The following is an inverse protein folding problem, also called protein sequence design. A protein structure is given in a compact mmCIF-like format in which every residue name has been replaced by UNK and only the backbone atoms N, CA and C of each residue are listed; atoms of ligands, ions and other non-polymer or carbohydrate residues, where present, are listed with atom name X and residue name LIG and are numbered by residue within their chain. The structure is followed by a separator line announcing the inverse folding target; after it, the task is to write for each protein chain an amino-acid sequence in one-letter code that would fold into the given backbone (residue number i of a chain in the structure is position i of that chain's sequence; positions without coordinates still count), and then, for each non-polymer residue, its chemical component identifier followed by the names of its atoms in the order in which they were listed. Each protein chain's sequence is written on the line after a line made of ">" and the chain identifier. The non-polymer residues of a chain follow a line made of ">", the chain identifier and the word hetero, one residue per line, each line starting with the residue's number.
data_IF_843900389088
#
_entry.id   IF_843900389088
#
_cell.length_a   1.000
_cell.length_b   1.000
_cell.length_c   1.000
_cell.angle_alpha   90.00
_cell.angle_beta   90.00
_cell.angle_gamma   90.00
#
_symmetry.space_group_name_H-M   'P 1'
#
loop_
_entity.id
_entity.type
_entity.pdbx_description
1 polymer ?
#
# COMPACT_ATOMS: atom_id res chain seq x y z
N UNK A 1 34.97 11.66 -4.44
CA UNK A 1 33.33 12.38 -3.60
C UNK A 1 32.54 12.30 -5.25
N UNK A 2 32.99 12.86 -6.57
CA UNK A 2 32.20 12.30 -7.62
C UNK A 2 30.92 11.22 -7.67
N UNK A 3 31.93 9.93 -8.02
CA UNK A 3 31.85 8.53 -8.26
C UNK A 3 30.76 8.31 -6.68
N UNK A 4 31.13 8.69 -5.90
CA UNK A 4 30.13 8.59 -4.18
C UNK A 4 29.11 9.48 -4.45
N UNK A 5 28.69 10.37 -5.13
CA UNK A 5 27.90 11.30 -5.50
C UNK A 5 26.84 10.69 -6.35
N UNK A 6 27.34 9.91 -7.83
CA UNK A 6 27.01 9.59 -8.46
C UNK A 6 26.33 7.73 -8.33
N UNK A 7 26.64 7.15 -7.23
CA UNK A 7 26.19 6.02 -6.89
C UNK A 7 24.93 6.14 -5.75
N UNK A 8 25.05 7.62 -4.92
CA UNK A 8 23.82 8.04 -3.79
C UNK A 8 22.56 8.01 -4.51
N UNK A 9 22.94 9.04 -5.80
CA UNK A 9 21.82 9.27 -6.68
C UNK A 9 21.39 8.49 -7.63
N UNK A 10 22.20 7.50 -7.81
CA UNK A 10 21.73 6.32 -8.44
C UNK A 10 20.59 5.26 -7.69
N UNK A 11 21.46 5.28 -6.57
CA UNK A 11 20.63 4.27 -5.21
C UNK A 11 19.56 4.97 -4.84
N UNK A 12 19.41 6.33 -4.74
CA UNK A 12 18.20 6.77 -4.13
C UNK A 12 16.88 6.67 -5.77
N UNK A 13 17.33 7.11 -7.01
CA UNK A 13 16.57 6.91 -8.34
C UNK A 13 15.93 5.39 -8.55
N UNK A 14 16.93 4.29 -7.78
CA UNK A 14 16.49 2.95 -8.22
C UNK A 14 15.33 2.94 -7.09
N UNK A 15 15.26 3.33 -5.83
CA UNK A 15 14.95 3.03 -4.45
C UNK A 15 13.47 4.05 -4.59
N UNK A 16 13.18 5.14 -5.59
CA UNK A 16 12.40 6.00 -5.97
C UNK A 16 11.26 5.07 -6.79
N UNK A 17 11.89 4.47 -7.83
CA UNK A 17 11.41 4.00 -8.91
C UNK A 17 10.49 2.35 -8.01
N UNK A 18 11.08 1.37 -7.38
CA UNK A 18 11.05 0.77 -7.21
C UNK A 18 9.63 0.95 -5.80
N UNK A 19 9.33 1.99 -5.14
CA UNK A 19 8.49 2.28 -4.95
C UNK A 19 7.30 2.39 -5.20
N UNK A 20 7.63 3.41 -6.63
CA UNK A 20 6.54 3.81 -7.63
C UNK A 20 5.77 2.88 -8.06
N UNK A 21 6.99 1.76 -8.71
CA UNK A 21 6.05 0.27 -9.16
C UNK A 21 5.23 0.07 -8.39
N UNK A 22 5.68 -0.18 -6.93
CA UNK A 22 4.96 -1.23 -5.70
C UNK A 22 3.67 -0.17 -5.75
N UNK A 23 3.39 0.76 -6.06
CA UNK A 23 2.65 1.30 -5.46
C UNK A 23 1.27 2.00 -6.62
N UNK A 24 2.00 1.77 -7.85
CA UNK A 24 1.31 2.14 -9.34
C UNK A 24 -0.14 0.82 -9.19
N UNK A 25 0.62 -0.17 -8.75
CA UNK A 25 -0.16 -1.82 -8.91
C UNK A 25 -1.66 -1.89 -7.65
N UNK A 26 -1.57 -0.49 -7.61
CA UNK A 26 -2.80 -0.07 -6.05
C UNK A 26 -3.61 1.08 -6.37
N UNK A 27 -5.23 0.78 -5.88
CA UNK A 27 -6.06 1.36 -5.90
C UNK A 27 -5.81 2.78 -4.81
N UNK A 28 -5.90 3.62 -5.21
CA UNK A 28 -5.39 4.88 -4.86
C UNK A 28 -7.26 5.03 -4.02
N UNK A 29 -7.01 5.03 -2.42
CA UNK A 29 -9.03 5.54 -1.97
C UNK A 29 -9.08 6.43 -0.85
N UNK A 30 -7.98 7.35 -0.39
CA UNK A 30 -7.86 8.55 0.11
C UNK A 30 -6.48 9.04 -0.60
N UNK A 31 -6.62 10.58 -0.84
CA UNK A 31 -5.58 11.55 -0.73
C UNK A 31 -5.48 12.88 0.07
N UNK A 32 -4.66 12.95 0.77
CA UNK A 32 -4.02 14.79 0.99
C UNK A 32 -3.24 15.06 0.99
N UNK A 33 -3.38 15.95 0.37
CA UNK A 33 -2.23 17.33 0.16
C UNK A 33 -1.74 18.49 1.33
N UNK A 34 -0.60 18.07 1.36
CA UNK A 34 -0.36 19.25 2.25
C UNK A 34 0.97 20.19 1.71
N UNK A 35 0.86 21.36 0.64
CA UNK A 35 1.49 21.96 -0.23
C UNK A 35 2.53 20.95 -0.71
N UNK A 36 3.86 20.85 -0.91
CA UNK A 36 4.97 20.04 -1.56
C UNK A 36 4.51 18.18 -1.36
N UNK A 37 4.03 17.71 -0.16
CA UNK A 37 3.73 16.71 0.77
C UNK A 37 2.29 16.06 0.05
N UNK A 38 2.21 14.90 0.15
CA UNK A 38 0.95 14.24 -0.34
C UNK A 38 0.70 12.80 0.77
N UNK A 39 0.08 12.50 1.34
CA UNK A 39 -0.64 11.71 1.80
C UNK A 39 -1.05 10.84 1.63
N UNK A 40 -0.90 9.80 1.11
CA UNK A 40 -1.90 8.62 0.34
C UNK A 40 -2.58 7.58 0.95
N UNK A 41 -3.75 6.98 0.92
CA UNK A 41 -4.26 5.69 1.32
C UNK A 41 -4.70 5.10 -0.07
N UNK A 42 -3.61 3.65 -0.15
CA UNK A 42 -4.07 3.11 -1.33
C UNK A 42 -4.26 2.05 -0.61
N UNK A 43 -4.92 1.11 -1.52
CA UNK A 43 -6.15 -0.53 -1.39
C UNK A 43 -5.41 -1.58 -2.78
N UNK A 44 -5.20 -2.50 -1.78
CA UNK A 44 -5.33 -3.62 -2.52
C UNK A 44 -6.12 -4.59 -2.02
N UNK A 45 -6.88 -5.73 -3.01
CA UNK A 45 -7.43 -6.94 -2.57
C UNK A 45 -6.81 -7.81 -3.33
N UNK A 46 -6.79 -8.92 -2.71
CA UNK A 46 -5.68 -10.06 -3.28
C UNK A 46 -5.55 -11.19 -2.80
N UNK A 47 -5.31 -12.62 -2.66
CA UNK A 47 -4.69 -13.90 -2.17
C UNK A 47 -3.34 -13.53 -2.05
N UNK A 48 -3.16 -13.70 -0.85
CA UNK A 48 -1.59 -13.47 -0.27
C UNK A 48 -1.38 -15.21 -0.02
N UNK A 49 -0.03 -15.40 -0.40
CA UNK A 49 0.53 -16.74 0.06
C UNK A 49 1.38 -16.51 1.55
N UNK A 50 0.71 -17.14 2.30
CA UNK A 50 1.43 -16.95 3.79
C UNK A 50 2.61 -18.39 3.86
N UNK A 51 3.43 -18.21 4.93
CA UNK A 51 4.04 -18.95 5.54
C UNK A 51 3.29 -20.41 5.22
N UNK A 52 4.06 -21.31 5.06
CA UNK A 52 3.19 -23.20 5.00
C UNK A 52 2.78 -23.60 6.51
N UNK A 53 3.54 -23.00 7.56
CA UNK A 53 3.07 -22.96 8.92
C UNK A 53 1.71 -22.38 8.80
N UNK A 54 1.41 -21.21 8.44
CA UNK A 54 0.20 -20.61 9.33
C UNK A 54 -0.92 -21.33 8.08
N UNK A 55 -0.44 -21.25 6.60
CA UNK A 55 -2.04 -22.16 5.23
C UNK A 55 -0.75 -22.47 4.76
N UNK A 56 -1.21 -23.20 4.26
CA UNK A 56 -0.75 -24.03 2.97
C UNK A 56 -1.68 -23.65 1.66
N UNK A 57 -2.47 -22.86 1.96
CA UNK A 57 -3.33 -22.01 0.40
C UNK A 57 -3.06 -20.78 0.35
N UNK A 58 -2.72 -19.95 -0.53
CA UNK A 58 -3.51 -18.43 -0.46
C UNK A 58 -4.67 -18.10 0.18
N UNK A 59 -4.79 -17.54 1.01
CA UNK A 59 -5.77 -16.72 1.55
C UNK A 59 -6.44 -15.34 0.90
N UNK A 60 -7.49 -15.19 1.27
CA UNK A 60 -7.88 -13.46 0.65
C UNK A 60 -7.67 -12.64 1.56
N UNK A 61 -7.01 -11.20 1.40
CA UNK A 61 -6.31 -10.89 2.33
C UNK A 61 -6.92 -8.92 1.37
N UNK A 62 -6.70 -7.78 2.33
CA UNK A 62 -7.12 -6.53 1.69
C UNK A 62 -5.58 -6.46 2.42
N UNK A 63 -5.14 -5.59 1.78
CA UNK A 63 -3.86 -4.66 2.29
C UNK A 63 -4.37 -3.14 1.85
N UNK A 64 -4.19 -2.54 2.78
CA UNK A 64 -4.29 -0.68 3.08
C UNK A 64 -2.49 -0.52 3.00
N UNK A 65 -2.14 0.75 2.31
CA UNK A 65 -0.87 1.09 2.10
C UNK A 65 -0.64 2.82 1.80
N UNK A 66 0.12 3.24 3.56
CA UNK A 66 -0.12 4.71 3.74
C UNK A 66 1.30 4.44 3.10
N UNK A 67 1.06 6.13 1.98
CA UNK A 67 1.84 6.67 1.39
C UNK A 67 2.49 7.84 1.40
N UNK A 68 3.86 8.13 1.47
CA UNK A 68 4.00 9.54 1.77
C UNK A 68 5.00 9.92 0.40
N UNK A 69 4.90 11.28 0.03
CA UNK A 69 5.33 11.53 -1.35
C UNK A 69 5.61 12.85 -1.27
N UNK A 70 6.45 13.41 -1.84
CA UNK A 70 7.28 14.77 -1.87
C UNK A 70 7.31 15.35 -3.21
N UNK A 71 6.40 16.17 -3.53
CA UNK A 71 6.61 16.72 -5.01
C UNK A 71 6.35 15.73 -6.05
N UNK A 72 5.52 14.60 -5.98
CA UNK A 72 5.41 13.26 -6.29
C UNK A 72 5.79 11.79 -6.40
N UNK A 73 7.57 12.21 -5.57
CA UNK A 73 8.11 11.34 -5.59
C UNK A 73 7.90 10.48 -4.58
N UNK A 74 7.36 9.00 -4.23
CA UNK A 74 7.48 8.15 -3.06
C UNK A 74 8.63 8.40 -2.17
N UNK A 75 8.42 8.33 -0.92
CA UNK A 75 9.10 8.63 0.04
C UNK A 75 9.35 7.61 0.97
N UNK A 76 8.09 7.16 1.12
CA UNK A 76 7.87 6.00 2.06
C UNK A 76 6.09 5.87 2.04
N UNK A 77 6.64 3.98 2.40
CA UNK A 77 5.18 3.35 2.43
C UNK A 77 4.99 2.55 3.80
N UNK A 78 3.94 2.36 4.15
CA UNK A 78 3.72 1.01 5.05
C UNK A 78 2.53 0.53 4.73
N UNK A 79 2.71 -0.75 4.82
CA UNK A 79 1.23 -1.69 4.23
C UNK A 79 0.80 -2.78 5.87
N UNK A 80 -0.72 -2.30 5.86
CA UNK A 80 -1.46 -2.97 7.35
C UNK A 80 -2.13 -4.02 5.99
N UNK A 81 -2.18 -5.59 6.45
CA UNK A 81 -2.68 -6.55 6.09
C UNK A 81 -3.71 -7.34 7.04
N UNK A 82 -5.24 -7.32 6.60
CA UNK A 82 -6.35 -7.86 7.51
C UNK A 82 -6.27 -8.95 6.33
N UNK A 83 -7.22 -10.08 7.33
CA UNK A 83 -7.68 -11.04 6.67
C UNK A 83 -9.02 -11.46 6.34
N UNK A 84 -9.68 -11.36 5.05
CA UNK A 84 -11.14 -11.56 4.55
C UNK A 84 -11.49 -12.91 5.04
N UNK A 85 -12.74 -13.11 5.23
CA UNK A 85 -13.51 -14.58 5.29
C UNK A 85 -13.08 -14.90 3.48
N UNK A 86 -13.37 -16.28 4.01
CA UNK A 86 -13.08 -17.71 3.22
C UNK A 86 -14.26 -17.16 1.68
N UNK A 87 -15.39 -16.94 2.42
CA UNK A 87 -16.81 -16.62 1.18
C UNK A 87 -16.19 -15.36 0.13
N UNK A 88 -15.33 -14.11 0.58
CA UNK A 88 -14.70 -13.43 0.15
C UNK A 88 -13.90 -13.99 -1.49
N UNK A 89 -13.78 -14.61 -1.64
CA UNK A 89 -12.83 -15.36 -2.40
C UNK A 89 -13.31 -15.15 -4.09
N UNK A 90 -14.62 -15.44 -3.82
CA UNK A 90 -15.91 -14.97 -5.08
C UNK A 90 -16.12 -14.00 -5.65
N UNK A 91 -15.72 -12.95 -4.77
CA UNK A 91 -15.77 -11.48 -5.14
C UNK A 91 -14.72 -10.27 -4.84
N UNK A 92 -13.50 -10.89 -4.32
CA UNK A 92 -12.29 -10.19 -4.22
C UNK A 92 -12.35 -8.74 -4.94
N UNK A 93 -12.37 -8.49 -6.01
CA UNK A 93 -12.49 -7.32 -6.71
C UNK A 93 -13.43 -6.42 -6.63
N UNK A 94 -14.39 -6.93 -6.14
CA UNK A 94 -15.81 -6.35 -5.53
C UNK A 94 -16.44 -5.98 -4.23
N UNK A 95 -15.25 -6.22 -3.30
CA UNK A 95 -15.50 -5.62 -1.88
C UNK A 95 -15.06 -4.50 -2.09
N UNK A 96 -16.37 -3.43 -1.71
CA UNK A 96 -16.07 -2.09 -1.13
C UNK A 96 -15.34 -1.84 -0.12
N UNK A 97 -14.70 -0.56 0.00
CA UNK A 97 -13.21 -0.73 0.91
C UNK A 97 -13.78 -0.31 2.66
N UNK A 98 -14.72 0.15 1.99
CA UNK A 98 -15.92 0.78 3.44
C UNK A 98 -16.16 -0.89 4.62
N UNK A 99 -16.39 -1.56 4.08
CA UNK A 99 -17.01 -2.58 4.84
C UNK A 99 -15.76 -3.25 6.05
N UNK A 100 -14.59 -3.07 5.61
CA UNK A 100 -13.40 -3.43 6.13
C UNK A 100 -12.83 -1.84 6.74
N UNK A 101 -13.37 -1.26 7.27
CA UNK A 101 -12.63 0.30 6.78
C UNK A 101 -12.36 0.07 8.92
N UNK A 102 -13.36 -0.39 9.54
CA UNK A 102 -13.43 -0.41 10.86
C UNK A 102 -12.47 -1.28 11.38
N UNK A 103 -11.62 -2.05 10.29
CA UNK A 103 -10.70 -3.16 11.48
C UNK A 103 -9.33 -2.52 10.93
N UNK A 104 -9.06 -1.33 10.21
CA UNK A 104 -7.98 -0.48 10.28
C UNK A 104 -7.53 0.43 10.82
N UNK A 105 -6.88 0.97 11.51
CA UNK A 105 -6.51 1.72 12.32
C UNK A 105 -7.17 3.28 11.77
N UNK A 106 -7.43 4.18 12.58
CA UNK A 106 -7.93 5.41 11.68
C UNK A 106 -7.33 5.93 10.90
N UNK A 107 -5.80 6.04 11.05
CA UNK A 107 -4.78 6.96 9.70
C UNK A 107 -4.77 6.44 8.57
N UNK A 108 -5.91 4.74 8.36
CA UNK A 108 -5.90 4.09 6.83
C UNK A 108 -7.42 4.09 6.99
N UNK A 109 -8.25 4.81 8.13
CA UNK A 109 -9.89 4.74 7.40
C UNK A 109 -9.63 5.95 6.65
N UNK A 110 -11.17 5.20 6.27
CA UNK A 110 -11.87 6.73 4.60
C UNK A 110 -12.92 7.32 5.04
N UNK A 111 -13.36 7.36 6.24
CA UNK A 111 -14.43 8.15 6.98
C UNK A 111 -14.10 9.80 7.58
N UNK A 112 -14.17 10.41 7.85
CA UNK A 112 -13.56 11.88 8.53
C UNK A 112 -13.81 11.31 9.91
N UNK A 113 -12.57 11.92 10.42
CA UNK A 113 -12.23 12.10 11.90
C UNK A 113 -13.36 13.04 12.70
#
# INVERSE_FOLDING_TARGET
>A
MLIVMVLLVLAFSLRALYLQIHVARTELVRSEEKGMLTYEVRRRVGMERLPSHISEYPVPREVRIRVLRFAGVVLWRKELHIALPGESCRRLGDIPAHETDGRFPIWLQLGPY
#
